data_IF_588946375350
#
_entry.id   IF_588946375350
#
_cell.length_a   1.000
_cell.length_b   1.000
_cell.length_c   1.000
_cell.angle_alpha   90.00
_cell.angle_beta   90.00
_cell.angle_gamma   90.00
#
_symmetry.space_group_name_H-M   'P 1'
#
loop_
_entity.id
_entity.type
_entity.pdbx_description
1 polymer ?
#
# COMPACT_ATOMS: atom_id res chain seq x y z
N UNK A 1 41.21 -68.42 -68.69
CA UNK A 1 40.45 -67.31 -69.63
C UNK A 1 39.05 -66.99 -69.89
N UNK A 2 38.46 -66.50 -68.94
CA UNK A 2 36.82 -65.45 -68.97
C UNK A 2 36.98 -63.87 -68.25
N UNK A 3 36.86 -63.38 -68.79
CA UNK A 3 36.70 -61.71 -67.99
C UNK A 3 35.36 -61.55 -67.83
N UNK A 4 35.14 -61.07 -66.52
CA UNK A 4 33.98 -60.94 -65.84
C UNK A 4 34.00 -58.95 -65.92
N UNK A 5 32.57 -58.85 -66.78
CA UNK A 5 32.15 -57.52 -67.29
C UNK A 5 31.74 -57.10 -65.98
N UNK A 6 31.56 -56.01 -65.25
CA UNK A 6 31.22 -55.23 -64.36
C UNK A 6 30.24 -54.75 -65.03
N UNK A 7 28.69 -54.56 -64.64
CA UNK A 7 28.37 -53.69 -64.65
C UNK A 7 27.37 -52.89 -63.76
N UNK A 8 28.23 -51.44 -64.37
CA UNK A 8 27.87 -50.13 -63.45
C UNK A 8 25.93 -50.13 -63.58
N UNK A 9 25.69 -50.20 -62.24
CA UNK A 9 24.36 -49.66 -61.87
C UNK A 9 24.12 -48.01 -61.92
N UNK A 10 23.36 -47.09 -62.44
CA UNK A 10 23.30 -45.85 -61.94
C UNK A 10 22.85 -45.62 -60.65
N UNK A 11 23.49 -44.57 -59.71
CA UNK A 11 22.84 -44.27 -58.82
C UNK A 11 21.68 -43.18 -59.07
N UNK A 12 20.61 -43.71 -58.55
CA UNK A 12 19.16 -42.36 -58.26
C UNK A 12 19.57 -41.47 -57.43
N UNK A 13 19.53 -40.46 -57.72
CA UNK A 13 19.69 -39.27 -56.54
C UNK A 13 18.89 -38.98 -56.20
N UNK A 14 17.87 -39.02 -55.31
CA UNK A 14 16.67 -38.86 -54.45
C UNK A 14 16.71 -37.31 -54.03
N UNK A 15 16.15 -36.26 -54.72
CA UNK A 15 15.85 -35.22 -54.27
C UNK A 15 15.16 -35.03 -53.04
N UNK A 16 15.52 -34.57 -52.05
CA UNK A 16 14.83 -34.60 -50.69
C UNK A 16 14.30 -33.08 -50.78
N UNK A 17 12.84 -32.73 -51.13
CA UNK A 17 12.17 -31.45 -50.66
C UNK A 17 12.58 -31.23 -48.99
N UNK A 18 13.05 -29.45 -49.40
CA UNK A 18 13.48 -29.33 -48.08
C UNK A 18 12.29 -28.27 -48.07
N UNK A 19 11.37 -28.42 -46.81
CA UNK A 19 10.40 -28.08 -46.47
C UNK A 19 10.99 -26.84 -46.03
N UNK A 20 11.08 -25.44 -46.42
CA UNK A 20 10.81 -24.15 -45.40
C UNK A 20 9.79 -23.89 -44.94
N UNK A 21 9.66 -23.97 -43.48
CA UNK A 21 8.36 -24.25 -42.51
C UNK A 21 9.05 -22.32 -42.37
N UNK A 22 8.12 -21.33 -42.61
CA UNK A 22 8.06 -20.15 -42.84
C UNK A 22 7.14 -19.98 -41.07
N UNK A 23 7.81 -19.82 -39.66
CA UNK A 23 7.66 -19.16 -39.11
C UNK A 23 6.80 -17.88 -39.18
N UNK A 24 5.79 -17.57 -39.18
CA UNK A 24 4.99 -16.32 -38.66
C UNK A 24 5.05 -15.59 -37.60
N UNK A 25 5.95 -14.84 -37.12
CA UNK A 25 6.20 -14.13 -36.00
C UNK A 25 4.74 -13.41 -35.31
N UNK A 26 3.80 -14.18 -34.52
CA UNK A 26 3.08 -13.45 -34.20
C UNK A 26 2.78 -11.98 -33.57
N UNK A 27 2.25 -10.89 -34.14
CA UNK A 27 2.99 -9.41 -32.56
C UNK A 27 2.24 -9.81 -31.66
N UNK A 28 3.73 -9.33 -30.82
CA UNK A 28 3.39 -9.67 -29.24
C UNK A 28 2.05 -8.76 -29.10
N UNK A 29 0.93 -8.78 -28.10
CA UNK A 29 0.03 -7.81 -28.01
C UNK A 29 0.68 -6.33 -27.00
N UNK A 30 0.47 -5.40 -27.41
CA UNK A 30 0.59 -4.71 -26.85
C UNK A 30 0.11 -3.75 -24.74
N UNK A 31 1.39 -4.36 -24.28
CA UNK A 31 0.65 -3.99 -22.74
C UNK A 31 0.54 -2.52 -22.90
N UNK A 32 -0.64 -2.63 -22.39
CA UNK A 32 -1.29 -1.50 -21.78
C UNK A 32 -0.65 -0.79 -20.94
N UNK A 33 -0.49 0.59 -20.78
CA UNK A 33 0.89 1.34 -20.18
C UNK A 33 0.01 0.80 -18.54
N UNK A 34 0.20 0.28 -17.73
CA UNK A 34 -0.10 -0.08 -16.11
C UNK A 34 -0.11 0.90 -15.65
N UNK A 35 -1.02 1.54 -15.29
CA UNK A 35 -1.15 2.75 -14.12
C UNK A 35 0.32 3.07 -13.31
N UNK A 36 0.60 3.76 -12.83
CA UNK A 36 1.66 4.09 -12.41
C UNK A 36 1.38 3.64 -10.66
N UNK A 37 2.22 2.86 -10.12
CA UNK A 37 1.64 2.87 -8.64
C UNK A 37 2.05 4.22 -7.63
N UNK A 38 1.04 4.37 -6.99
CA UNK A 38 0.70 5.66 -5.89
C UNK A 38 1.92 5.84 -5.06
N UNK A 39 2.56 6.85 -5.47
CA UNK A 39 3.48 7.31 -4.89
C UNK A 39 3.44 6.78 -3.25
N UNK A 40 4.47 5.86 -2.56
CA UNK A 40 4.71 5.62 -0.93
C UNK A 40 4.22 6.88 -0.57
N UNK A 41 3.60 6.84 0.54
CA UNK A 41 2.93 7.86 1.46
C UNK A 41 3.71 7.38 3.25
N UNK A 42 4.43 6.20 2.95
CA UNK A 42 4.96 5.89 4.15
C UNK A 42 6.42 5.56 3.47
N UNK A 43 7.83 6.61 4.07
CA UNK A 43 8.98 6.58 3.74
C UNK A 43 9.96 6.34 4.95
N UNK A 44 11.09 5.06 4.58
CA UNK A 44 11.36 4.76 5.40
C UNK A 44 13.16 5.51 5.63
N UNK A 45 13.45 6.51 6.48
CA UNK A 45 14.89 6.62 6.59
C UNK A 45 15.86 5.62 8.20
N UNK A 46 16.19 4.46 7.07
CA UNK A 46 16.77 3.53 7.91
C UNK A 46 18.07 3.94 8.47
N UNK A 47 18.76 4.51 7.79
CA UNK A 47 20.25 5.30 8.62
C UNK A 47 19.77 6.66 9.46
N UNK A 48 18.88 7.24 9.84
CA UNK A 48 18.25 8.24 10.66
C UNK A 48 17.29 7.68 11.73
N UNK A 49 16.55 6.51 11.07
CA UNK A 49 15.81 5.57 12.27
C UNK A 49 14.78 6.17 12.44
N UNK A 50 14.05 7.00 11.42
CA UNK A 50 12.79 7.75 11.09
C UNK A 50 11.60 7.14 9.85
N UNK A 51 10.19 7.54 10.32
CA UNK A 51 9.84 7.34 9.30
C UNK A 51 9.02 8.62 8.78
N UNK A 52 8.83 8.84 7.59
CA UNK A 52 7.58 9.94 7.42
C UNK A 52 6.57 9.26 6.90
N UNK A 53 5.25 9.61 6.98
CA UNK A 53 3.88 9.39 6.90
C UNK A 53 3.12 10.34 6.26
N UNK A 54 2.62 10.16 5.16
CA UNK A 54 1.78 11.50 4.68
C UNK A 54 0.45 10.56 4.47
N UNK A 55 -0.68 11.43 5.07
CA UNK A 55 -1.90 10.81 5.29
C UNK A 55 -3.00 12.22 5.04
N UNK A 56 -3.84 11.34 3.86
CA UNK A 56 -5.20 12.42 3.48
C UNK A 56 -6.21 11.69 3.77
N UNK A 57 -7.51 12.63 4.41
CA UNK A 57 -8.58 11.86 4.67
C UNK A 57 -9.78 12.78 3.51
N UNK A 58 -10.33 11.30 2.80
CA UNK A 58 -11.25 12.17 2.14
C UNK A 58 -12.37 11.62 2.44
N UNK A 59 -14.01 11.89 1.99
CA UNK A 59 -14.85 11.34 1.77
C UNK A 59 -15.60 11.70 0.60
N UNK A 60 -15.08 10.47 0.07
CA UNK A 60 -15.91 9.87 -1.25
C UNK A 60 -17.74 9.80 -1.32
N UNK A 61 -18.45 10.62 -2.71
CA UNK A 61 -19.68 10.37 -2.22
C UNK A 61 -20.08 8.61 -2.46
N UNK A 62 -21.55 8.66 -1.31
CA UNK A 62 -21.38 7.67 -0.75
C UNK A 62 -20.99 6.74 0.13
N UNK A 63 -19.53 7.13 0.59
CA UNK A 63 -19.06 6.24 1.18
C UNK A 63 -19.85 6.49 2.59
N UNK A 64 -19.93 5.24 3.58
CA UNK A 64 -20.41 5.34 4.89
C UNK A 64 -19.37 6.23 5.86
N UNK A 65 -18.21 5.93 5.53
CA UNK A 65 -17.49 7.02 6.59
C UNK A 65 -15.95 7.58 5.73
N UNK A 66 -15.26 8.50 6.15
CA UNK A 66 -14.18 9.08 5.36
C UNK A 66 -13.20 8.06 5.40
N UNK A 67 -12.22 7.74 4.38
CA UNK A 67 -11.17 7.01 4.66
C UNK A 67 -9.97 7.79 4.36
N UNK A 68 -8.95 7.07 5.16
CA UNK A 68 -7.79 7.29 4.83
C UNK A 68 -6.74 6.82 4.06
N UNK A 69 -6.12 7.60 3.65
CA UNK A 69 -5.39 7.34 1.98
C UNK A 69 -6.36 6.18 1.14
N UNK A 70 -7.58 6.06 0.81
CA UNK A 70 -8.24 5.36 0.28
C UNK A 70 -9.12 3.83 1.00
N UNK A 71 -8.29 3.57 2.58
CA UNK A 71 -8.69 3.06 3.15
C UNK A 71 -9.17 3.30 4.89
N UNK A 72 -10.21 2.34 5.49
CA UNK A 72 -10.93 2.40 6.69
C UNK A 72 -10.67 0.92 7.06
N UNK A 73 -11.41 1.05 8.46
CA UNK A 73 -11.81 -0.31 8.98
C UNK A 73 -10.53 -1.60 9.35
N UNK A 74 -9.21 -0.68 9.68
CA UNK A 74 -8.06 -1.77 9.17
C UNK A 74 -7.60 -2.37 7.68
N UNK A 75 -8.42 -1.75 6.95
CA UNK A 75 -7.87 -2.47 5.52
C UNK A 75 -6.57 -2.40 5.36
N UNK A 76 -5.79 -1.39 5.93
CA UNK A 76 -4.29 -1.53 6.17
C UNK A 76 -3.64 -0.79 7.49
N UNK A 77 -2.40 -2.04 7.37
CA UNK A 77 -1.88 -1.59 8.68
C UNK A 77 -0.16 -0.89 8.48
N UNK A 78 0.38 0.16 8.81
CA UNK A 78 1.53 0.73 8.89
C UNK A 78 2.49 -0.03 9.66
N UNK A 79 3.48 -0.26 9.75
CA UNK A 79 4.61 -1.08 10.54
C UNK A 79 5.54 -0.55 10.25
N UNK A 80 6.29 -0.27 11.82
CA UNK A 80 7.07 0.59 12.22
C UNK A 80 7.87 -0.23 13.12
N UNK A 81 9.19 0.01 13.03
CA UNK A 81 9.94 -0.52 13.88
C UNK A 81 10.30 0.18 15.14
N UNK A 82 10.39 -0.26 16.38
CA UNK A 82 10.39 -0.29 17.44
C UNK A 82 11.70 0.99 17.65
N UNK A 83 11.19 1.90 18.58
CA UNK A 83 12.26 3.15 18.57
C UNK A 83 12.63 3.98 17.68
N UNK A 84 12.06 3.94 16.58
CA UNK A 84 11.67 5.20 15.62
C UNK A 84 10.89 6.21 15.35
N UNK A 85 11.73 7.54 14.96
CA UNK A 85 10.78 8.60 15.45
C UNK A 85 9.60 8.49 14.02
N UNK A 86 8.78 8.78 14.38
CA UNK A 86 7.59 9.17 13.14
C UNK A 86 7.06 10.63 13.32
N UNK A 87 7.06 10.80 11.87
CA UNK A 87 6.18 11.86 12.00
C UNK A 87 5.40 11.81 10.57
N UNK A 88 4.12 12.41 10.87
CA UNK A 88 3.27 12.42 9.66
C UNK A 88 2.84 13.48 9.93
N UNK A 89 2.92 13.99 8.57
CA UNK A 89 1.95 15.21 7.74
C UNK A 89 0.68 14.13 7.49
N UNK A 90 -0.58 15.09 7.86
CA UNK A 90 -1.80 14.53 7.19
C UNK A 90 -2.65 16.10 6.62
N UNK A 91 -3.80 15.70 6.17
CA UNK A 91 -4.67 16.96 5.74
C UNK A 91 -5.87 16.27 5.33
N UNK A 92 -6.66 17.00 6.24
CA UNK A 92 -8.10 16.89 5.40
C UNK A 92 -8.72 17.27 4.24
N UNK A 93 -9.00 16.64 3.31
CA UNK A 93 -9.85 17.12 1.70
C UNK A 93 -11.14 16.33 1.88
N UNK A 94 -11.73 16.25 2.74
CA UNK A 94 -13.02 16.16 3.14
C UNK A 94 -13.74 17.62 3.39
N UNK A 95 -14.77 17.85 2.15
CA UNK A 95 -15.62 18.88 2.57
C UNK A 95 -16.95 19.05 3.26
N UNK A 96 -17.18 17.93 4.14
CA UNK A 96 -18.04 17.31 4.80
C UNK A 96 -18.18 17.31 5.77
N UNK A 97 -17.04 17.07 6.58
CA UNK A 97 -16.81 16.71 7.98
C UNK A 97 -15.26 17.29 8.24
N UNK A 98 -15.28 17.55 9.87
CA UNK A 98 -14.11 17.79 10.53
C UNK A 98 -13.35 16.30 10.94
N UNK A 99 -12.26 16.04 10.95
CA UNK A 99 -11.23 15.18 11.09
C UNK A 99 -10.12 15.84 11.69
N UNK A 100 -9.57 14.36 12.46
CA UNK A 100 -8.73 14.63 13.46
C UNK A 100 -7.81 13.25 13.40
N UNK A 101 -6.58 12.82 13.72
CA UNK A 101 -5.70 11.81 13.82
C UNK A 101 -5.11 11.93 15.17
N UNK A 102 -5.20 10.62 15.39
CA UNK A 102 -4.61 9.96 16.81
C UNK A 102 -4.04 8.50 16.88
N UNK A 103 -3.09 8.42 17.99
CA UNK A 103 -2.45 7.01 17.86
C UNK A 103 -3.29 5.97 19.65
N UNK A 104 -3.97 5.33 19.42
CA UNK A 104 -4.57 5.02 20.25
C UNK A 104 -4.46 3.31 20.46
N UNK A 105 -3.86 2.34 21.76
CA UNK A 105 -3.65 1.23 22.22
C UNK A 105 -4.57 0.58 21.60
N UNK A 106 -4.29 -0.18 20.66
CA UNK A 106 -5.50 -2.25 20.57
C UNK A 106 -6.15 -2.24 21.49
N UNK A 107 -7.43 -2.42 22.04
CA UNK A 107 -8.28 -2.43 22.85
C UNK A 107 -9.41 -4.05 21.93
N UNK A 108 -9.86 -4.75 22.90
CA UNK A 108 -11.71 -5.21 22.29
C UNK A 108 -12.01 -4.05 21.88
N UNK A 109 -12.54 -3.14 22.41
CA UNK A 109 -13.73 -2.28 21.38
C UNK A 109 -12.57 -0.60 20.68
N UNK A 110 -13.21 -0.56 19.66
CA UNK A 110 -12.55 0.77 19.18
C UNK A 110 -13.20 2.14 20.21
N UNK A 111 -13.04 2.99 20.30
CA UNK A 111 -13.06 4.21 21.21
C UNK A 111 -14.31 5.40 20.57
N UNK A 112 -15.00 5.54 20.98
CA UNK A 112 -15.88 6.44 20.93
C UNK A 112 -15.71 7.82 20.43
N UNK A 113 -14.54 8.28 20.99
CA UNK A 113 -13.83 9.38 20.36
C UNK A 113 -12.64 9.13 20.53
N UNK A 114 -11.52 10.67 20.33
CA UNK A 114 -10.24 10.47 20.82
C UNK A 114 -9.60 10.66 21.98
N UNK A 115 -9.08 9.67 22.22
CA UNK A 115 -8.43 9.65 23.97
C UNK A 115 -6.83 10.12 24.43
N UNK A 116 -6.38 9.49 25.21
CA UNK A 116 -4.77 9.77 25.54
C UNK A 116 -4.28 9.36 24.52
N UNK A 117 -3.62 9.45 23.68
CA UNK A 117 -2.89 8.81 22.59
C UNK A 117 -1.80 7.64 23.10
N UNK A 118 -1.47 6.89 22.59
CA UNK A 118 -0.40 5.46 22.98
C UNK A 118 1.19 6.20 23.36
N UNK A 119 1.47 7.10 22.54
CA UNK A 119 2.87 7.44 22.69
C UNK A 119 2.93 9.24 22.98
N UNK A 120 3.47 9.82 23.20
CA UNK A 120 3.93 11.36 23.72
C UNK A 120 3.42 12.01 22.14
N UNK A 121 2.76 12.72 21.99
CA UNK A 121 2.28 13.70 20.64
C UNK A 121 1.96 13.01 19.04
N UNK A 122 1.49 11.44 19.57
CA UNK A 122 0.84 11.01 18.82
C UNK A 122 -0.43 11.24 18.79
N UNK A 123 -0.95 12.33 18.55
CA UNK A 123 -2.30 12.81 18.06
C UNK A 123 -1.47 14.64 17.40
N UNK A 124 -3.23 14.73 16.83
CA UNK A 124 -3.37 15.87 15.92
C UNK A 124 -3.70 17.09 17.01
N UNK A 125 -3.45 18.19 16.82
CA UNK A 125 -4.21 19.63 17.39
C UNK A 125 -5.69 19.29 17.36
N UNK A 126 -6.59 19.69 18.18
CA UNK A 126 -7.93 19.61 17.93
C UNK A 126 -8.79 18.00 17.91
N UNK A 127 -8.15 17.20 18.77
CA UNK A 127 -8.25 15.90 18.47
C UNK A 127 -9.75 15.59 18.48
N UNK A 128 -11.03 16.16 19.31
CA UNK A 128 -12.24 15.86 19.11
C UNK A 128 -13.00 16.33 18.47
N UNK A 129 -12.57 18.10 18.25
CA UNK A 129 -13.30 18.85 17.47
C UNK A 129 -12.90 18.74 15.90
N UNK A 130 -12.07 18.12 15.59
CA UNK A 130 -11.20 18.20 14.12
C UNK A 130 -10.58 19.12 13.20
N UNK A 131 -10.43 19.10 12.53
CA UNK A 131 -9.97 20.01 11.36
C UNK A 131 -10.33 20.15 10.48
N UNK A 132 -11.29 21.09 9.54
CA UNK A 132 -11.86 21.56 8.86
C UNK A 132 -11.33 21.12 7.43
N UNK A 133 -11.44 21.00 6.35
CA UNK A 133 -11.77 21.03 4.67
C UNK A 133 -10.22 22.00 4.59
N UNK A 134 -9.28 21.40 3.51
CA UNK A 134 -7.98 21.99 3.37
C UNK A 134 -7.22 22.43 4.81
N UNK A 135 -7.42 22.31 5.55
CA UNK A 135 -6.58 21.86 6.83
C UNK A 135 -5.77 21.13 6.90
N UNK A 136 -4.24 20.91 7.68
CA UNK A 136 -3.57 20.50 7.65
C UNK A 136 -2.42 20.25 9.11
N UNK A 137 -2.01 19.32 9.30
CA UNK A 137 -1.56 19.35 10.95
C UNK A 137 -0.11 18.05 10.90
N UNK A 138 1.00 18.50 11.13
CA UNK A 138 2.31 17.95 11.65
C UNK A 138 2.56 17.18 12.95
N UNK A 139 2.81 16.10 13.24
CA UNK A 139 3.16 15.85 14.49
C UNK A 139 4.53 14.64 14.21
N UNK A 140 5.47 14.62 15.32
CA UNK A 140 6.49 13.83 15.55
C UNK A 140 6.18 12.94 16.83
N UNK A 141 6.46 12.13 16.66
CA UNK A 141 6.50 11.11 18.06
C UNK A 141 7.46 9.75 18.15
N UNK A 142 7.69 9.00 19.12
CA UNK A 142 8.73 8.42 19.22
C UNK A 142 7.85 6.68 19.23
N UNK A 143 7.92 5.76 18.59
CA UNK A 143 7.39 4.52 18.34
C UNK A 143 8.16 3.93 19.62
N UNK A 144 7.63 4.35 20.94
CA UNK A 144 8.51 3.67 22.43
C UNK A 144 7.87 2.30 22.48
N UNK A 145 6.92 1.69 22.78
CA UNK A 145 6.45 0.55 22.97
C UNK A 145 6.14 -0.37 21.62
N UNK A 146 6.21 -2.00 21.61
CA UNK A 146 5.85 -2.49 20.62
C UNK A 146 4.40 -3.18 20.80
N UNK A 147 4.09 -3.45 19.72
CA UNK A 147 2.05 -3.49 19.61
C UNK A 147 1.10 -3.49 18.63
N UNK A 148 0.25 -3.47 18.79
CA UNK A 148 -0.66 -2.90 18.17
C UNK A 148 -1.77 -2.13 18.45
N UNK A 149 -2.23 -0.72 17.77
CA UNK A 149 -2.22 0.37 17.53
C UNK A 149 -3.28 1.01 16.50
N UNK A 150 -4.79 1.48 16.50
CA UNK A 150 -5.09 2.02 15.97
C UNK A 150 -4.83 3.45 15.44
N UNK A 151 -4.72 4.00 14.27
CA UNK A 151 -3.98 5.05 13.80
C UNK A 151 -6.08 5.27 13.26
N UNK A 152 -6.62 6.61 13.99
CA UNK A 152 -8.07 6.89 13.99
C UNK A 152 -8.34 8.17 14.03
N UNK A 153 -9.37 8.92 13.74
CA UNK A 153 -9.93 10.07 13.80
C UNK A 153 -10.98 9.98 14.98
N UNK A 154 -10.40 10.85 15.74
CA UNK A 154 -10.15 11.17 17.29
C UNK A 154 -12.17 12.07 17.26
N UNK A 155 -12.19 12.65 16.34
CA UNK A 155 -13.48 12.91 16.44
C UNK A 155 -15.20 12.15 16.24
N UNK A 156 -15.57 12.39 17.87
CA UNK A 156 -16.64 11.72 18.28
C UNK A 156 -17.66 10.43 17.19
N UNK A 157 -17.08 8.77 17.40
CA UNK A 157 -18.31 8.41 16.04
C UNK A 157 -17.83 8.06 14.68
N UNK A 158 -16.55 8.84 14.82
CA UNK A 158 -16.13 8.54 13.75
C UNK A 158 -15.00 7.20 13.17
N UNK A 159 -14.15 6.67 14.17
CA UNK A 159 -13.59 5.41 14.64
C UNK A 159 -14.37 4.33 14.10
N UNK A 160 -16.14 4.64 14.94
CA UNK A 160 -16.60 3.58 15.20
C UNK A 160 -17.46 3.03 13.48
N UNK A 161 -18.03 4.00 12.82
CA UNK A 161 -17.76 4.87 12.08
C UNK A 161 -16.96 3.84 10.52
N UNK A 162 -15.85 3.58 11.16
CA UNK A 162 -14.94 2.96 10.31
C UNK A 162 -13.45 3.84 10.13
N UNK A 163 -13.13 5.19 10.25
CA UNK A 163 -12.33 6.03 10.34
C UNK A 163 -11.10 5.54 10.69
N UNK A 164 -10.21 4.52 10.23
CA UNK A 164 -9.42 3.76 11.27
C UNK A 164 -8.94 3.23 10.44
N UNK A 165 -7.11 3.08 10.55
CA UNK A 165 -6.38 1.95 9.82
C UNK A 165 -5.48 1.68 11.17
N UNK A 166 -4.86 0.37 10.50
CA UNK A 166 -4.03 -0.02 11.53
C UNK A 166 -2.32 0.33 11.95
N UNK A 167 -2.00 0.34 13.17
CA UNK A 167 -0.11 0.43 13.17
C UNK A 167 0.29 -0.47 14.30
N UNK A 168 1.33 -0.84 13.74
CA UNK A 168 2.25 -2.02 14.05
C UNK A 168 3.88 -1.52 14.74
N UNK A 169 3.62 -1.48 15.75
CA UNK A 169 5.41 -1.44 16.24
C UNK A 169 5.66 -3.04 16.57
N UNK A 170 6.53 -2.56 15.42
CA UNK A 170 7.23 -4.02 15.45
C UNK A 170 8.96 -3.77 15.71
N UNK A 171 9.47 -4.93 16.96
CA UNK A 171 10.43 -4.95 17.26
C UNK A 171 11.23 -5.63 16.26
N UNK A 172 11.09 -6.58 15.75
CA UNK A 172 11.53 -6.65 14.61
C UNK A 172 11.89 -6.69 13.45
N UNK A 173 10.82 -5.56 12.55
CA UNK A 173 11.24 -4.65 11.83
C UNK A 173 12.37 -3.97 11.66
N UNK A 174 12.64 -4.23 10.26
CA UNK A 174 14.39 -3.42 10.15
C UNK A 174 13.97 -1.91 9.26
N UNK A 175 12.58 -2.12 8.68
CA UNK A 175 12.31 -1.14 8.03
C UNK A 175 10.56 -0.41 8.61
N UNK A 176 10.29 0.81 8.05
CA UNK A 176 8.99 1.14 7.90
C UNK A 176 8.32 0.68 6.91
N UNK A 177 6.96 0.55 6.95
CA UNK A 177 6.13 0.22 5.37
C UNK A 177 4.84 -0.30 5.63
N UNK A 178 4.20 -0.71 4.84
CA UNK A 178 2.53 -0.73 4.58
C UNK A 178 2.56 -2.40 4.29
N UNK A 179 1.43 -2.84 5.00
CA UNK A 179 0.91 -3.81 4.77
C UNK A 179 -0.98 -3.77 4.66
N UNK A 180 -1.06 -4.23 3.20
CA UNK A 180 -2.58 -4.03 2.90
C UNK A 180 -3.41 -5.33 3.29
N UNK A 181 -4.27 -5.36 4.16
CA UNK A 181 -5.36 -6.45 4.96
C UNK A 181 -6.53 -6.82 4.16
N UNK A 182 -7.06 -6.06 3.66
CA UNK A 182 -8.34 -6.12 3.01
C UNK A 182 -8.53 -5.14 1.58
N UNK A 183 -10.19 -5.33 1.00
CA UNK A 183 -10.06 -4.62 -0.13
C UNK A 183 -10.19 -3.34 0.00
N UNK A 184 -9.32 -2.83 -1.22
CA UNK A 184 -8.97 -1.52 -1.25
C UNK A 184 -10.33 -0.57 -1.49
N UNK A 185 -10.76 0.08 -0.34
CA UNK A 185 -12.14 0.98 -0.72
C UNK A 185 -11.82 2.06 -1.91
N UNK A 186 -11.49 2.01 -3.19
CA UNK A 186 -11.32 3.32 -3.87
C UNK A 186 -12.58 3.82 -4.14
N UNK A 187 -13.11 4.46 -4.39
CA UNK A 187 -14.72 5.16 -5.26
C UNK A 187 -14.39 4.72 -6.48
N UNK A 188 -15.53 3.85 -7.02
CA UNK A 188 -15.43 3.85 -8.42
C UNK A 188 -15.88 5.00 -9.11
#
# INVERSE_FOLDING_TARGET
>A
MIEARARMRPSRHVLSPTLLVLLAAAPLPAQSPQPAAPAPWVIAHSATRTASITLEVTAPAGSPSALLNGYREGGVEIVVPLRWSVTWDWRSADSTGKHSMVVMAEREKLPTEGGRPAFTNAMSRSVTAGLAAGQSDRTTFEAEESGWYWLLCGVPGHALAGEWIGLRVDPEATTAGVKVKGPYAMPR
#
